data_IF_298990283244
#
_entry.id   IF_298990283244
#
_cell.length_a   1.000
_cell.length_b   1.000
_cell.length_c   1.000
_cell.angle_alpha   90.00
_cell.angle_beta   90.00
_cell.angle_gamma   90.00
#
_symmetry.space_group_name_H-M   'P 1'
#
loop_
_entity.id
_entity.type
_entity.pdbx_description
1 polymer ?
#
# COMPACT_ATOMS: atom_id res chain seq x y z
N UNK A 1 9.48 -2.97 -12.18
CA UNK A 1 7.91 -2.25 -11.41
C UNK A 1 7.27 -3.50 -11.13
N UNK A 2 7.17 -2.99 -9.08
CA UNK A 2 6.34 -4.27 -8.51
C UNK A 2 4.84 -4.24 -8.93
N UNK A 3 4.15 -5.60 -8.55
CA UNK A 3 2.83 -5.65 -8.93
C UNK A 3 2.30 -5.07 -8.16
N UNK A 4 2.75 -4.35 -6.80
CA UNK A 4 1.63 -3.81 -5.96
C UNK A 4 1.72 -2.45 -6.29
N UNK A 5 2.26 -1.78 -7.41
CA UNK A 5 1.90 -0.53 -7.69
C UNK A 5 1.15 0.20 -9.19
N UNK A 6 1.08 -1.15 -10.01
CA UNK A 6 0.34 -0.81 -11.42
C UNK A 6 -0.80 -1.19 -11.03
N UNK A 7 -1.37 -1.31 -9.91
CA UNK A 7 -3.21 -1.11 -9.97
C UNK A 7 -3.12 0.27 -9.76
N UNK A 8 -2.48 1.10 -9.00
CA UNK A 8 -2.57 2.71 -8.39
C UNK A 8 -2.62 3.01 -9.80
N UNK A 9 -1.54 2.88 -10.78
CA UNK A 9 -0.87 3.43 -11.82
C UNK A 9 -1.96 3.13 -13.18
N UNK A 10 -2.99 1.99 -12.97
CA UNK A 10 -3.77 2.02 -14.46
C UNK A 10 -5.26 2.87 -13.84
N UNK A 11 -5.14 2.40 -12.33
CA UNK A 11 -6.53 3.47 -11.79
C UNK A 11 -6.37 5.45 -12.12
N UNK A 12 -4.75 5.61 -11.90
CA UNK A 12 -4.36 6.77 -12.35
C UNK A 12 -4.68 7.14 -13.66
N UNK A 13 -4.33 5.78 -14.63
CA UNK A 13 -4.18 5.96 -16.06
C UNK A 13 -6.04 6.44 -16.58
N UNK A 14 -6.78 5.28 -15.57
CA UNK A 14 -7.86 5.45 -16.22
C UNK A 14 -8.65 6.79 -16.12
N UNK A 15 -8.84 7.10 -14.66
CA UNK A 15 -8.92 8.86 -14.32
C UNK A 15 -8.72 9.77 -15.04
N UNK A 16 -7.48 10.03 -15.59
CA UNK A 16 -7.02 10.89 -16.51
C UNK A 16 -6.96 11.06 -18.01
N UNK A 17 -7.74 10.06 -18.54
CA UNK A 17 -7.93 9.70 -19.91
C UNK A 17 -9.39 9.66 -20.00
N UNK A 18 -9.87 9.53 -19.17
CA UNK A 18 -11.53 9.76 -19.66
C UNK A 18 -11.96 10.92 -19.22
N UNK A 19 -12.49 11.98 -20.22
CA UNK A 19 -13.24 12.95 -20.45
C UNK A 19 -14.19 13.34 -18.82
N UNK A 20 -14.72 12.23 -18.89
CA UNK A 20 -15.94 12.70 -17.01
C UNK A 20 -15.48 12.26 -16.13
N UNK A 21 -14.85 12.32 -15.50
CA UNK A 21 -13.69 11.69 -14.25
C UNK A 21 -14.00 11.94 -12.91
N UNK A 22 -15.22 13.14 -12.49
CA UNK A 22 -15.88 13.26 -11.90
C UNK A 22 -16.22 12.04 -10.67
N UNK A 23 -17.00 11.49 -11.30
CA UNK A 23 -17.43 10.28 -10.29
C UNK A 23 -16.54 9.11 -10.34
N UNK A 24 -15.19 9.05 -9.74
CA UNK A 24 -13.67 8.37 -9.84
C UNK A 24 -13.75 8.47 -8.23
N UNK A 25 -13.96 7.03 -7.85
CA UNK A 25 -13.80 7.12 -5.79
C UNK A 25 -15.20 7.45 -5.54
N UNK A 26 -16.58 7.82 -6.71
CA UNK A 26 -17.67 7.71 -5.86
C UNK A 26 -18.64 6.78 -6.35
N UNK A 27 -17.92 5.39 -6.89
CA UNK A 27 -18.86 4.41 -7.25
C UNK A 27 -18.79 4.09 -9.25
N UNK A 28 -17.66 5.10 -9.73
CA UNK A 28 -17.63 4.91 -10.84
C UNK A 28 -17.17 3.46 -11.41
N UNK A 29 -17.44 2.68 -12.26
CA UNK A 29 -17.03 0.96 -12.23
C UNK A 29 -16.05 1.71 -13.19
N UNK A 30 -15.46 2.19 -14.05
CA UNK A 30 -14.36 2.46 -15.04
C UNK A 30 -13.54 2.59 -13.91
N UNK A 31 -13.00 3.33 -12.28
CA UNK A 31 -12.36 3.05 -11.43
C UNK A 31 -11.81 1.83 -10.57
N UNK A 32 -12.78 0.73 -11.33
CA UNK A 32 -12.42 -0.74 -11.04
C UNK A 32 -12.33 -1.45 -12.13
N UNK A 33 -12.78 -1.05 -13.46
CA UNK A 33 -12.30 -2.14 -14.83
C UNK A 33 -10.61 -1.59 -14.73
N UNK A 34 -10.13 -0.32 -14.75
CA UNK A 34 -8.66 0.25 -14.58
C UNK A 34 -7.58 -0.73 -14.30
N UNK A 35 -7.79 -0.73 -13.07
CA UNK A 35 -7.17 -1.54 -12.15
C UNK A 35 -6.94 -3.05 -12.36
N UNK A 36 -8.43 -3.26 -12.00
CA UNK A 36 -8.74 -4.87 -12.91
C UNK A 36 -8.13 -5.33 -14.37
N UNK A 37 -7.82 -4.97 -14.68
CA UNK A 37 -8.00 -5.06 -16.43
C UNK A 37 -6.15 -5.50 -16.51
N UNK A 38 -5.32 -4.52 -15.81
CA UNK A 38 -4.00 -4.41 -15.49
C UNK A 38 -3.58 -5.87 -14.30
N UNK A 39 -4.22 -6.72 -13.57
CA UNK A 39 -4.21 -7.77 -12.83
C UNK A 39 -3.27 -8.87 -13.52
N UNK A 40 -3.50 -9.51 -14.24
CA UNK A 40 -3.20 -10.41 -15.07
C UNK A 40 -2.14 -10.23 -16.07
N UNK A 41 -2.20 -8.93 -16.60
CA UNK A 41 -1.01 -8.60 -17.21
C UNK A 41 0.28 -8.24 -16.67
N UNK A 42 0.02 -7.69 -15.25
CA UNK A 42 1.28 -7.29 -14.18
C UNK A 42 2.03 -8.89 -13.60
N UNK A 43 1.22 -9.91 -13.85
CA UNK A 43 1.77 -11.22 -13.27
C UNK A 43 2.61 -11.58 -14.45
N UNK A 44 2.03 -11.76 -15.62
CA UNK A 44 2.67 -12.01 -16.73
C UNK A 44 3.85 -11.14 -17.04
N UNK A 45 4.02 -9.75 -17.16
CA UNK A 45 5.37 -8.87 -16.82
C UNK A 45 6.62 -8.98 -15.83
N UNK A 46 5.42 -9.79 -14.55
CA UNK A 46 6.49 -9.46 -13.43
C UNK A 46 7.40 -10.96 -13.49
N UNK A 47 6.87 -11.84 -14.30
CA UNK A 47 7.73 -13.23 -14.57
C UNK A 47 8.79 -13.36 -15.85
N UNK A 48 8.64 -12.25 -16.22
CA UNK A 48 9.94 -11.90 -17.15
C UNK A 48 11.11 -11.86 -16.51
N UNK A 49 11.28 -10.54 -15.66
CA UNK A 49 12.63 -10.35 -15.11
C UNK A 49 13.17 -11.62 -13.95
N UNK A 50 11.73 -12.03 -13.53
CA UNK A 50 11.98 -13.41 -12.66
C UNK A 50 12.97 -14.79 -13.18
N UNK A 51 12.37 -14.51 -14.67
CA UNK A 51 12.97 -16.23 -14.90
C UNK A 51 14.24 -16.41 -16.10
N UNK A 52 14.05 -14.77 -16.34
CA UNK A 52 15.29 -14.20 -17.37
C UNK A 52 16.79 -13.58 -16.68
N UNK A 53 16.06 -12.80 -15.56
CA UNK A 53 17.17 -12.23 -14.66
C UNK A 53 17.48 -12.69 -13.50
N UNK A 54 16.65 -13.28 -12.60
CA UNK A 54 16.46 -14.32 -11.18
C UNK A 54 16.37 -12.44 -10.62
N UNK A 55 15.58 -11.67 -10.98
CA UNK A 55 15.02 -10.28 -10.18
C UNK A 55 13.33 -10.51 -10.01
N UNK A 56 12.95 -10.89 -9.14
CA UNK A 56 11.60 -11.45 -8.79
C UNK A 56 10.55 -9.76 -8.63
N UNK A 57 9.69 -10.04 -9.69
CA UNK A 57 9.20 -8.70 -9.43
C UNK A 57 7.65 -8.36 -8.54
N UNK A 58 7.35 -9.43 -7.81
CA UNK A 58 6.32 -9.51 -7.23
C UNK A 58 6.98 -10.54 -5.65
N UNK A 59 5.66 -10.36 -4.44
CA UNK A 59 6.52 -11.04 -3.86
C UNK A 59 5.65 -12.64 -4.17
N UNK A 60 4.81 -13.01 -4.90
CA UNK A 60 4.82 -14.36 -5.68
C UNK A 60 5.49 -14.88 -6.71
N UNK A 61 6.18 -13.88 -7.75
CA UNK A 61 7.25 -14.51 -8.24
C UNK A 61 8.84 -14.73 -7.75
N UNK A 62 7.98 -14.01 -6.41
CA UNK A 62 9.86 -14.27 -5.33
C UNK A 62 9.23 -15.49 -4.39
N UNK A 63 8.49 -16.04 -3.96
CA UNK A 63 8.17 -17.45 -3.55
C UNK A 63 8.07 -18.46 -4.98
N UNK A 64 7.66 -18.35 -6.09
CA UNK A 64 8.01 -19.10 -7.25
C UNK A 64 9.48 -19.39 -7.36
N UNK A 65 10.58 -18.00 -7.57
CA UNK A 65 11.95 -18.41 -7.90
C UNK A 65 12.62 -19.18 -6.36
N UNK A 66 12.06 -19.02 -5.14
CA UNK A 66 12.79 -19.48 -3.76
C UNK A 66 12.14 -21.22 -4.09
N UNK A 67 11.30 -21.56 -4.93
CA UNK A 67 10.43 -23.06 -5.21
C UNK A 67 11.52 -23.61 -6.47
N UNK A 68 11.72 -22.85 -7.17
CA UNK A 68 12.75 -23.17 -8.42
C UNK A 68 13.88 -23.81 -7.86
N UNK A 69 14.95 -22.72 -6.67
CA UNK A 69 16.00 -23.12 -6.13
C UNK A 69 15.95 -24.07 -5.70
N UNK A 70 14.97 -24.66 -4.80
CA UNK A 70 14.22 -25.63 -3.76
C UNK A 70 14.47 -26.77 -4.59
N UNK A 71 13.89 -26.82 -6.31
CA UNK A 71 14.13 -27.89 -6.87
C UNK A 71 15.36 -27.64 -7.69
N UNK A 72 16.09 -27.37 -7.49
CA UNK A 72 17.85 -27.46 -7.85
C UNK A 72 17.94 -26.66 -9.52
N UNK A 73 16.73 -26.17 -9.47
CA UNK A 73 16.45 -25.04 -10.99
C UNK A 73 16.74 -23.40 -10.94
N UNK A 74 18.52 -23.20 -10.92
CA UNK A 74 18.41 -21.89 -10.90
C UNK A 74 17.87 -21.04 -12.17
N UNK A 75 17.04 -19.80 -11.48
CA UNK A 75 16.32 -19.10 -12.34
C UNK A 75 17.60 -17.93 -12.91
N UNK A 76 17.17 -17.41 -14.21
CA UNK A 76 18.39 -16.68 -15.08
C UNK A 76 18.68 -17.23 -16.42
N UNK A 77 19.50 -16.41 -17.61
CA UNK A 77 19.55 -16.86 -18.75
C UNK A 77 19.98 -18.44 -19.02
N UNK A 78 20.73 -18.88 -18.06
CA UNK A 78 20.72 -20.84 -18.18
C UNK A 78 19.95 -21.35 -17.87
N UNK A 79 18.61 -20.96 -17.28
CA UNK A 79 17.08 -21.61 -17.35
C UNK A 79 16.73 -21.60 -18.56
N UNK A 80 16.96 -20.76 -19.49
CA UNK A 80 16.39 -20.51 -20.85
C UNK A 80 17.44 -21.63 -21.83
N UNK A 81 18.06 -21.53 -21.41
CA UNK A 81 19.32 -22.03 -22.35
C UNK A 81 19.36 -23.59 -22.03
N UNK A 82 19.28 -24.27 -20.46
CA UNK A 82 19.40 -25.33 -20.30
C UNK A 82 17.92 -25.96 -20.04
N UNK A 83 16.55 -25.61 -19.66
CA UNK A 83 15.50 -25.93 -19.25
C UNK A 83 14.27 -25.26 -19.79
N UNK A 84 14.10 -24.64 -21.49
CA UNK A 84 13.23 -23.98 -22.05
C UNK A 84 11.96 -24.76 -22.02
N UNK A 85 11.77 -26.14 -21.34
CA UNK A 85 10.70 -26.69 -21.56
C UNK A 85 9.89 -26.70 -20.20
N UNK A 86 11.11 -26.08 -19.38
CA UNK A 86 10.05 -25.55 -17.82
C UNK A 86 9.84 -24.04 -17.96
N UNK A 87 10.52 -23.43 -18.86
CA UNK A 87 9.87 -21.65 -19.07
C UNK A 87 8.15 -22.23 -19.81
N UNK A 88 8.59 -22.79 -20.66
CA UNK A 88 7.09 -23.08 -21.38
C UNK A 88 6.27 -23.40 -20.92
N UNK A 89 6.28 -24.55 -19.81
CA UNK A 89 5.69 -25.19 -18.83
C UNK A 89 4.86 -24.35 -18.16
N UNK A 90 5.94 -23.43 -17.66
CA UNK A 90 5.26 -22.32 -16.27
C UNK A 90 4.62 -21.03 -17.31
N UNK A 91 4.55 -20.79 -18.29
CA UNK A 91 4.21 -19.98 -19.42
C UNK A 91 2.42 -20.24 -19.83
N UNK A 92 2.55 -21.51 -19.78
CA UNK A 92 1.08 -22.26 -20.05
C UNK A 92 0.19 -22.47 -18.83
N UNK A 93 1.17 -22.59 -17.46
CA UNK A 93 0.50 -23.11 -16.09
C UNK A 93 -0.43 -21.93 -16.11
N UNK A 94 0.64 -20.62 -16.44
CA UNK A 94 -0.09 -19.19 -16.24
C UNK A 94 -1.36 -18.80 -16.80
N UNK A 95 -1.11 -19.38 -18.20
CA UNK A 95 -2.62 -19.25 -19.12
C UNK A 95 -3.44 -19.92 -19.40
N UNK A 96 -3.72 -21.67 -18.92
CA UNK A 96 -4.52 -22.57 -18.23
C UNK A 96 -5.20 -21.69 -17.17
N UNK A 97 -4.44 -21.29 -16.33
CA UNK A 97 -5.00 -21.03 -14.34
C UNK A 97 -5.58 -19.85 -14.98
N UNK A 98 -5.18 -18.74 -15.92
CA UNK A 98 -5.81 -17.59 -16.19
C UNK A 98 -7.39 -17.68 -16.15
N UNK A 99 -7.21 -19.08 -17.27
CA UNK A 99 -8.61 -19.54 -18.13
C UNK A 99 -10.06 -20.03 -16.69
N UNK A 100 -9.54 -20.83 -16.17
CA UNK A 100 -10.03 -21.63 -15.28
C UNK A 100 -10.07 -20.67 -13.99
N UNK A 101 -9.70 -19.88 -13.75
CA UNK A 101 -10.16 -18.60 -12.72
C UNK A 101 -11.11 -17.40 -13.38
N UNK A 102 -10.95 -17.20 -14.46
CA UNK A 102 -11.92 -16.26 -15.16
C UNK A 102 -12.99 -17.18 -15.21
N UNK A 103 -13.14 -18.28 -15.34
CA UNK A 103 -14.84 -19.48 -15.50
C UNK A 103 -15.34 -19.81 -14.31
N UNK A 104 -14.54 -20.30 -12.61
CA UNK A 104 -14.64 -20.16 -11.65
C UNK A 104 -15.28 -18.49 -11.36
N UNK A 105 -14.44 -17.39 -10.96
CA UNK A 105 -15.15 -16.08 -11.18
C UNK A 105 -16.64 -15.66 -11.49
N UNK A 106 -16.68 -15.84 -13.36
CA UNK A 106 -17.70 -16.11 -13.68
C UNK A 106 -18.50 -16.86 -12.74
N UNK A 107 -19.03 -18.06 -12.74
CA UNK A 107 -19.62 -18.65 -12.09
C UNK A 107 -19.71 -18.65 -10.50
N UNK A 108 -19.25 -18.13 -10.38
CA UNK A 108 -19.31 -17.18 -8.17
C UNK A 108 -19.54 -16.09 -8.37
N UNK A 109 -19.89 -15.39 -9.76
CA UNK A 109 -19.82 -13.77 -9.52
C UNK A 109 -20.88 -13.27 -8.54
N UNK A 110 -22.33 -14.47 -9.08
CA UNK A 110 -23.85 -13.62 -7.77
C UNK A 110 -23.48 -14.42 -6.80
N UNK A 111 -22.68 -15.34 -5.99
CA UNK A 111 -22.63 -15.30 -4.24
C UNK A 111 -21.50 -14.36 -4.23
N UNK A 112 -20.70 -14.13 -5.03
CA UNK A 112 -19.39 -13.03 -4.32
C UNK A 112 -20.25 -12.00 -4.19
N UNK A 113 -20.84 -11.34 -5.92
CA UNK A 113 -21.70 -9.84 -5.77
C UNK A 113 -22.42 -9.83 -4.45
N UNK A 114 -23.41 -11.27 -3.58
CA UNK A 114 -23.66 -10.63 -2.19
C UNK A 114 -23.47 -10.27 -0.96
N UNK A 115 -22.40 -10.84 -0.85
CA UNK A 115 -20.82 -9.90 -0.09
C UNK A 115 -21.52 -8.42 -0.02
N UNK A 116 -21.43 -8.08 -1.19
CA UNK A 116 -21.27 -5.89 -1.51
C UNK A 116 -22.45 -5.55 -0.79
N UNK A 117 -23.62 -6.30 -0.25
CA UNK A 117 -24.51 -5.78 0.16
C UNK A 117 -24.50 -5.53 1.57
N UNK A 118 -23.35 -6.20 2.47
CA UNK A 118 -23.38 -6.66 3.47
C UNK A 118 -22.80 -5.18 4.25
N UNK A 119 -23.78 -4.23 5.09
CA UNK A 119 -22.70 -2.97 5.47
C UNK A 119 -21.49 -2.70 5.79
N UNK A 120 -20.87 -2.19 5.04
CA UNK A 120 -18.72 -1.69 5.52
C UNK A 120 -18.77 -1.55 7.01
N UNK A 121 -19.51 -1.18 7.82
CA UNK A 121 -19.17 -1.33 8.99
C UNK A 121 -19.39 -2.17 9.59
N UNK A 122 -19.92 -3.61 9.11
CA UNK A 122 -19.73 -4.64 10.16
C UNK A 122 -18.53 -5.88 9.27
N UNK A 123 -18.27 -5.24 7.94
CA UNK A 123 -17.10 -6.03 7.51
C UNK A 123 -15.87 -5.62 7.88
N UNK A 124 -15.84 -4.56 8.38
CA UNK A 124 -14.73 -3.79 9.23
C UNK A 124 -13.82 -4.50 10.23
N UNK A 125 -14.42 -4.36 11.09
CA UNK A 125 -13.71 -5.45 12.39
C UNK A 125 -13.03 -6.94 11.64
N UNK A 126 -13.44 -7.47 11.06
CA UNK A 126 -13.37 -8.97 10.43
C UNK A 126 -11.86 -8.46 9.26
N UNK A 127 -11.97 -7.68 8.52
CA UNK A 127 -10.99 -7.07 7.36
C UNK A 127 -9.99 -6.72 8.35
N UNK A 128 -9.68 -5.52 8.91
CA UNK A 128 -9.29 -5.02 10.05
C UNK A 128 -8.21 -6.40 11.18
N UNK A 129 -9.06 -7.45 11.30
CA UNK A 129 -8.39 -8.48 11.74
C UNK A 129 -7.81 -9.27 11.24
N UNK A 130 -8.12 -9.29 10.29
CA UNK A 130 -7.36 -10.56 9.35
C UNK A 130 -5.90 -9.29 8.90
N UNK A 131 -6.22 -8.45 8.59
CA UNK A 131 -4.78 -6.96 8.06
C UNK A 131 -3.78 -7.12 9.34
N UNK A 132 -4.05 -7.45 10.91
CA UNK A 132 -3.18 -6.87 12.14
C UNK A 132 -2.61 -8.65 11.53
N UNK A 133 -3.15 -9.59 11.90
CA UNK A 133 -3.21 -11.02 11.60
C UNK A 133 -2.27 -11.19 10.63
N UNK A 134 -2.03 -10.71 9.30
CA UNK A 134 -1.10 -10.65 7.97
C UNK A 134 0.06 -10.26 8.71
N UNK A 135 0.04 -8.91 9.31
CA UNK A 135 1.20 -7.99 9.25
C UNK A 135 2.22 -8.56 10.20
N UNK A 136 1.01 -9.54 11.49
CA UNK A 136 2.29 -10.08 12.67
C UNK A 136 3.16 -11.22 12.21
N UNK A 137 2.35 -12.37 11.09
CA UNK A 137 2.80 -13.34 10.53
C UNK A 137 3.66 -13.49 9.91
N UNK A 138 3.70 -11.92 9.05
CA UNK A 138 5.19 -11.27 7.85
C UNK A 138 6.55 -11.38 8.83
N UNK A 139 6.33 -10.89 9.47
CA UNK A 139 7.95 -10.65 10.14
C UNK A 139 8.00 -11.33 11.92
N UNK A 140 6.87 -11.71 12.41
CA UNK A 140 6.46 -12.62 13.76
C UNK A 140 7.03 -11.17 14.81
N UNK A 141 6.44 -9.91 14.62
CA UNK A 141 7.33 -8.79 15.23
C UNK A 141 5.90 -8.21 15.79
N UNK A 142 6.41 -7.81 17.11
CA UNK A 142 5.19 -6.57 17.49
C UNK A 142 5.58 -5.34 17.37
N UNK A 143 6.76 -4.83 16.71
CA UNK A 143 6.87 -3.65 16.48
C UNK A 143 6.73 -3.47 14.64
N UNK A 144 6.31 -4.45 13.73
CA UNK A 144 5.67 -4.52 12.78
C UNK A 144 3.80 -3.81 13.00
N UNK A 145 3.51 -4.56 14.15
CA UNK A 145 1.62 -3.87 14.52
C UNK A 145 1.82 -2.64 14.68
N UNK A 146 2.83 -1.97 15.36
CA UNK A 146 3.00 -0.82 16.21
C UNK A 146 3.49 0.10 14.45
N UNK A 147 4.10 -0.02 14.36
CA UNK A 147 4.11 0.38 12.64
C UNK A 147 3.21 0.43 12.11
N UNK A 148 2.62 -0.37 11.65
CA UNK A 148 0.94 -0.45 10.71
C UNK A 148 0.20 0.39 11.24
N UNK A 149 -0.07 0.65 13.08
CA UNK A 149 -1.02 1.36 13.20
C UNK A 149 -0.65 3.06 12.78
N UNK A 150 0.91 3.46 13.22
CA UNK A 150 1.61 4.76 13.19
C UNK A 150 1.01 4.73 11.51
N UNK A 151 1.31 4.24 10.47
CA UNK A 151 1.13 4.20 9.23
C UNK A 151 -0.57 4.18 9.37
N UNK A 152 -1.58 4.18 9.44
CA UNK A 152 -2.77 3.98 9.82
C UNK A 152 -3.33 5.08 10.21
N UNK A 153 -2.65 5.38 11.46
CA UNK A 153 -3.03 6.99 11.97
C UNK A 153 -2.32 8.24 10.88
N UNK A 154 -1.30 8.21 10.35
CA UNK A 154 -1.18 8.91 9.59
C UNK A 154 -2.04 8.87 8.08
N UNK A 155 -2.55 7.85 7.70
CA UNK A 155 -3.24 7.47 6.39
C UNK A 155 -4.95 8.32 6.73
N UNK A 156 -5.59 8.04 8.03
CA UNK A 156 -6.89 8.92 8.23
C UNK A 156 -6.46 10.26 8.23
N UNK A 157 -5.35 10.35 9.18
CA UNK A 157 -4.63 12.32 9.18
C UNK A 157 -4.45 12.58 7.37
N UNK A 158 -4.27 12.14 6.73
CA UNK A 158 -3.87 12.21 5.01
C UNK A 158 -5.25 12.51 5.11
N UNK A 159 -6.32 11.67 5.08
CA UNK A 159 -7.99 11.74 4.29
C UNK A 159 -8.68 12.76 5.27
N UNK A 160 -8.45 13.44 6.53
CA UNK A 160 -8.74 14.43 7.21
C UNK A 160 -8.62 16.12 5.76
N UNK A 161 -7.12 15.45 5.80
CA UNK A 161 -6.56 17.27 5.81
C UNK A 161 -6.33 16.69 3.83
N UNK A 162 -7.14 16.21 3.21
CA UNK A 162 -7.48 16.00 1.80
C UNK A 162 -5.73 15.52 1.19
N UNK A 163 -4.96 15.10 1.90
CA UNK A 163 -3.89 14.77 0.93
C UNK A 163 -4.18 13.53 0.57
N UNK A 164 -2.97 13.17 -0.41
CA UNK A 164 -3.22 11.63 -1.55
C UNK A 164 -2.26 10.72 -0.95
N UNK A 165 -3.18 10.03 -0.62
CA UNK A 165 -2.70 8.82 0.35
C UNK A 165 -2.23 7.86 -1.03
N UNK A 166 -2.48 7.58 -2.25
CA UNK A 166 -2.15 6.90 -3.35
C UNK A 166 -0.35 7.38 -3.61
N UNK A 167 -0.43 8.83 -3.78
CA UNK A 167 1.26 9.46 -3.77
C UNK A 167 2.10 9.06 -2.92
N UNK A 168 1.62 8.54 -1.51
CA UNK A 168 2.49 7.82 -0.46
C UNK A 168 2.41 6.84 -0.26
N UNK A 169 1.39 5.79 -0.82
CA UNK A 169 1.49 4.67 -1.28
C UNK A 169 2.46 3.89 -2.07
N UNK A 170 2.46 4.50 -3.56
CA UNK A 170 3.06 4.45 -4.44
C UNK A 170 4.97 4.75 -4.34
N UNK A 171 5.10 5.92 -3.26
CA UNK A 171 6.72 6.54 -2.54
C UNK A 171 7.12 5.24 -2.13
N UNK A 172 6.19 4.33 -1.01
CA UNK A 172 6.42 3.21 -0.24
C UNK A 172 7.02 2.38 -0.67
N UNK A 173 5.95 1.71 -1.81
CA UNK A 173 6.14 0.51 -2.48
C UNK A 173 7.77 0.18 -3.13
N UNK A 174 7.91 1.61 -3.82
CA UNK A 174 8.91 1.88 -4.76
C UNK A 174 10.07 2.42 -4.25
N UNK A 175 9.94 2.53 -2.89
CA UNK A 175 11.34 2.82 -1.94
C UNK A 175 12.15 1.78 -2.09
N UNK A 176 11.86 0.26 -1.37
CA UNK A 176 13.07 -0.69 -1.73
C UNK A 176 13.58 -0.98 -2.89
N UNK A 177 12.89 -1.10 -4.59
CA UNK A 177 13.31 -0.93 -5.43
C UNK A 177 14.55 -0.34 -5.95
N UNK A 178 14.08 1.04 -5.40
CA UNK A 178 14.52 2.36 -5.84
C UNK A 178 16.30 2.13 -5.19
N UNK A 179 16.07 1.50 -3.65
CA UNK A 179 17.44 1.98 -3.02
C UNK A 179 18.20 0.60 -3.49
N UNK A 180 17.67 -0.69 -3.57
CA UNK A 180 18.28 -1.32 -3.65
C UNK A 180 18.98 -1.69 -5.11
N UNK A 181 18.16 -1.07 -6.30
CA UNK A 181 18.46 -0.75 -7.34
C UNK A 181 19.71 0.50 -7.59
N UNK A 182 19.64 1.26 -6.73
CA UNK A 182 20.61 2.35 -6.68
C UNK A 182 22.10 2.15 -6.27
N UNK A 183 21.52 0.95 -5.11
CA UNK A 183 23.63 0.64 -4.61
C UNK A 183 23.72 -0.25 -5.20
N UNK A 184 23.23 -1.35 -6.08
CA UNK A 184 23.82 -1.69 -7.60
C UNK A 184 24.37 -1.04 -8.46
N UNK A 185 23.53 -0.43 -9.01
CA UNK A 185 24.17 0.64 -10.09
C UNK A 185 25.27 1.75 -9.39
N UNK A 186 25.26 2.09 -8.25
CA UNK A 186 26.78 2.95 -8.03
C UNK A 186 28.14 1.81 -7.54
N UNK A 187 27.73 0.50 -7.19
CA UNK A 187 28.60 -0.74 -7.07
C UNK A 187 29.51 -0.84 -8.17
N UNK A 188 28.44 -0.83 -9.64
CA UNK A 188 29.24 -1.65 -10.89
C UNK A 188 29.58 -0.34 -11.97
N UNK A 189 29.02 0.99 -11.67
CA UNK A 189 29.16 1.70 -12.63
C UNK A 189 29.61 2.98 -12.04
N UNK A 190 30.34 4.08 -12.35
CA UNK A 190 30.67 5.24 -12.35
C UNK A 190 29.38 6.13 -12.98
N UNK A 191 29.77 7.71 -12.48
CA UNK A 191 28.36 8.56 -12.76
C UNK A 191 28.82 8.35 -14.41
N UNK A 192 30.30 8.65 -15.15
CA UNK A 192 30.35 9.11 -16.13
C UNK A 192 30.14 7.62 -16.88
N UNK A 193 30.34 6.61 -16.85
CA UNK A 193 30.56 5.22 -17.22
C UNK A 193 28.52 5.34 -17.60
N UNK A 194 27.78 5.96 -16.61
CA UNK A 194 25.88 5.59 -16.56
C UNK A 194 25.77 6.73 -17.56
N UNK A 195 26.23 8.18 -17.99
CA UNK A 195 26.16 9.04 -18.69
C UNK A 195 26.58 8.82 -20.79
N UNK A 196 27.85 7.79 -20.47
CA UNK A 196 27.74 7.33 -22.04
C UNK A 196 26.89 5.94 -22.31
N UNK A 197 25.81 5.54 -21.09
CA UNK A 197 25.34 4.24 -21.94
C UNK A 197 24.06 4.91 -22.17
N UNK A 198 23.84 5.02 -23.91
CA UNK A 198 22.45 5.25 -24.59
C UNK A 198 21.37 4.69 -24.07
N UNK A 199 21.27 3.68 -23.70
CA UNK A 199 19.89 2.88 -22.60
C UNK A 199 19.17 4.04 -21.72
N UNK A 200 20.34 4.38 -20.92
CA UNK A 200 20.23 5.40 -19.01
C UNK A 200 19.77 6.87 -19.69
N UNK A 201 20.68 7.30 -20.83
CA UNK A 201 20.20 8.45 -21.67
C UNK A 201 18.80 8.68 -22.27
N UNK A 202 18.50 7.67 -23.02
CA UNK A 202 16.81 7.75 -23.15
C UNK A 202 15.80 7.15 -21.88
N UNK A 203 16.44 6.82 -21.23
CA UNK A 203 15.63 6.59 -19.90
C UNK A 203 15.49 7.95 -19.58
N UNK A 204 16.54 8.33 -19.22
CA UNK A 204 16.34 9.72 -18.41
C UNK A 204 15.58 10.98 -18.91
N UNK A 205 15.43 10.83 -20.45
CA UNK A 205 14.71 11.57 -21.40
C UNK A 205 13.58 11.71 -21.04
N UNK A 206 12.71 10.18 -21.12
CA UNK A 206 11.77 9.90 -20.67
C UNK A 206 10.97 10.41 -19.95
N UNK A 207 11.95 10.61 -18.41
CA UNK A 207 11.17 10.68 -17.21
C UNK A 207 11.63 12.12 -17.72
N UNK A 208 12.33 12.49 -18.15
CA UNK A 208 12.44 13.92 -18.22
C UNK A 208 11.00 14.54 -18.83
N UNK A 209 10.72 13.90 -19.86
CA UNK A 209 9.43 14.17 -20.83
C UNK A 209 7.80 14.09 -19.91
N UNK A 210 8.20 12.90 -19.17
CA UNK A 210 6.97 12.45 -18.01
C UNK A 210 6.08 13.37 -17.59
N UNK A 211 8.05 14.16 -16.53
CA UNK A 211 7.56 15.37 -15.81
C UNK A 211 7.36 16.40 -16.46
N UNK A 212 7.85 16.76 -17.27
CA UNK A 212 7.02 18.43 -18.00
C UNK A 212 5.84 17.77 -18.31
N UNK A 213 5.55 16.90 -19.33
CA UNK A 213 4.24 16.48 -19.02
C UNK A 213 2.85 16.88 -18.01
N UNK A 214 3.65 15.94 -16.88
CA UNK A 214 2.87 15.88 -15.92
C UNK A 214 2.93 17.30 -15.24
N UNK A 215 3.41 18.37 -15.21
CA UNK A 215 3.38 20.17 -14.95
C UNK A 215 2.54 20.36 -15.84
N UNK A 216 2.50 20.54 -17.26
CA UNK A 216 1.22 21.22 -18.04
C UNK A 216 -0.02 20.21 -17.76
N UNK A 217 -0.20 19.15 -17.41
CA UNK A 217 -1.51 19.04 -17.08
C UNK A 217 -1.87 19.34 -15.81
N UNK A 218 -1.08 19.89 -14.55
CA UNK A 218 -1.62 20.38 -13.56
C UNK A 218 -1.43 22.10 -13.92
N UNK A 219 -1.28 22.63 -14.82
CA UNK A 219 -1.82 24.17 -15.46
C UNK A 219 -2.53 24.26 -15.66
N UNK A 220 -2.73 22.87 -16.80
CA UNK A 220 -4.37 22.86 -17.48
C UNK A 220 -5.11 22.79 -16.20
N UNK A 221 -5.28 21.87 -15.22
CA UNK A 221 -5.92 21.22 -14.33
C UNK A 221 -6.27 22.53 -13.33
N UNK A 222 -5.01 23.29 -12.73
CA UNK A 222 -5.03 24.78 -12.19
C UNK A 222 -6.36 25.62 -12.85
N UNK A 223 -5.89 25.86 -14.40
CA UNK A 223 -7.01 26.65 -15.12
C UNK A 223 -8.69 26.30 -15.50
N UNK A 224 -8.74 25.11 -15.52
CA UNK A 224 -10.08 24.58 -15.16
C UNK A 224 -10.82 24.54 -13.59
N UNK A 225 -10.03 24.29 -12.60
CA UNK A 225 -10.51 24.64 -11.18
C UNK A 225 -10.59 26.04 -11.00
N UNK A 226 -10.36 27.06 -11.50
CA UNK A 226 -10.61 28.57 -11.06
C UNK A 226 -12.29 29.21 -11.38
N UNK A 227 -13.27 28.03 -12.00
CA UNK A 227 -14.61 28.07 -12.25
C UNK A 227 -15.20 27.05 -11.15
N UNK A 228 -14.55 26.94 -10.45
CA UNK A 228 -15.75 26.42 -9.08
C UNK A 228 -15.71 26.88 -7.91
N UNK A 229 -16.89 27.10 -7.34
CA UNK A 229 -16.69 27.86 -5.96
C UNK A 229 -15.73 27.61 -5.32
N UNK A 230 -14.88 28.63 -4.73
CA UNK A 230 -13.77 28.55 -3.48
C UNK A 230 -14.83 28.44 -2.23
N UNK A 231 -13.85 27.07 -2.18
CA UNK A 231 -14.29 26.60 -0.74
C UNK A 231 -12.93 26.67 -0.05
N UNK A 232 -13.69 27.34 1.55
CA UNK A 232 -12.45 27.61 2.16
C UNK A 232 -11.98 26.48 3.13
N UNK A 233 -10.70 26.90 2.81
CA UNK A 233 -9.64 25.66 3.06
C UNK A 233 -8.88 26.21 4.50
N UNK A 234 -8.81 24.97 5.44
CA UNK A 234 -8.03 25.32 6.86
C UNK A 234 -6.45 25.18 6.29
N UNK A 235 -5.70 26.34 6.15
CA UNK A 235 -4.22 26.44 6.13
C UNK A 235 -3.31 26.14 7.06
N UNK A 236 -4.26 26.08 7.76
CA UNK A 236 -3.30 25.59 9.56
C UNK A 236 -2.26 24.04 9.49
N UNK A 237 -3.50 22.79 9.24
CA UNK A 237 -2.91 21.72 9.24
C UNK A 237 -2.08 21.05 7.89
N UNK A 238 -2.25 21.69 6.87
CA UNK A 238 -1.19 21.50 5.46
C UNK A 238 0.08 22.19 6.22
N UNK A 239 0.26 23.44 6.67
CA UNK A 239 1.17 23.94 7.02
C UNK A 239 2.36 23.08 7.97
N UNK A 240 0.95 22.70 9.26
CA UNK A 240 1.91 21.81 10.55
C UNK A 240 2.58 20.55 9.74
N UNK A 241 2.23 19.80 8.54
CA UNK A 241 2.22 18.97 7.96
C UNK A 241 3.67 19.65 7.08
N UNK A 242 3.76 20.49 6.34
CA UNK A 242 4.63 20.24 5.64
C UNK A 242 6.09 20.76 6.22
N UNK A 243 5.54 21.68 8.01
CA UNK A 243 6.54 21.92 8.63
C UNK A 243 7.67 20.38 9.28
N UNK A 244 6.65 19.44 9.51
CA UNK A 244 7.00 18.64 10.15
C UNK A 244 7.84 17.39 9.07
N UNK A 245 7.54 17.59 8.06
CA UNK A 245 7.89 16.83 6.64
C UNK A 245 9.54 17.58 6.57
N UNK A 246 9.29 18.98 6.87
CA UNK A 246 11.04 19.60 6.73
C UNK A 246 11.82 19.15 7.44
N UNK A 247 11.28 19.32 8.71
CA UNK A 247 11.68 18.74 9.79
C UNK A 247 12.30 17.26 10.03
N UNK A 248 11.64 16.12 9.08
CA UNK A 248 12.02 14.82 9.32
C UNK A 248 12.93 14.65 8.42
N UNK A 249 13.00 15.40 7.30
CA UNK A 249 14.20 15.43 5.93
C UNK A 249 15.39 15.91 6.90
N UNK A 250 15.42 16.95 7.07
CA UNK A 250 16.46 17.64 7.85
C UNK A 250 17.04 16.99 8.78
N UNK A 251 16.30 15.94 9.47
CA UNK A 251 16.74 14.82 10.95
C UNK A 251 17.88 13.84 9.64
N UNK A 252 16.84 13.21 8.70
CA UNK A 252 17.53 11.97 7.86
C UNK A 252 19.04 12.63 7.41
N UNK A 253 18.84 13.75 6.90
CA UNK A 253 20.31 14.23 6.36
C UNK A 253 21.34 14.46 7.46
N UNK A 254 20.97 15.11 8.65
CA UNK A 254 21.45 14.93 9.50
C UNK A 254 22.53 13.84 9.91
N UNK A 255 21.11 12.93 10.68
CA UNK A 255 21.59 11.38 10.97
C UNK A 255 22.40 10.80 10.04
N UNK A 256 22.21 10.90 8.94
CA UNK A 256 22.99 10.04 7.93
C UNK A 256 24.27 10.80 7.59
N UNK A 257 25.14 11.88 7.87
CA UNK A 257 26.21 12.30 7.54
C UNK A 257 27.18 11.42 8.04
N UNK A 258 27.70 10.90 9.00
CA UNK A 258 28.40 9.93 9.56
C UNK A 258 28.49 8.32 9.26
N UNK A 259 27.67 8.05 8.43
CA UNK A 259 27.48 6.82 7.81
C UNK A 259 28.29 6.55 6.44
N UNK A 260 28.73 5.64 6.39
CA UNK A 260 29.37 5.01 5.05
C UNK A 260 28.92 5.60 3.68
N UNK A 261 29.74 5.88 2.72
CA UNK A 261 29.61 6.48 1.47
C UNK A 261 28.19 5.85 0.85
N UNK A 262 28.16 4.17 0.62
CA UNK A 262 27.30 3.49 0.21
C UNK A 262 25.14 3.84 1.26
N UNK A 263 25.98 3.65 2.48
CA UNK A 263 25.11 3.67 3.71
C UNK A 263 24.05 5.12 3.73
N UNK A 264 24.62 6.16 3.21
CA UNK A 264 24.71 7.44 3.47
C UNK A 264 23.64 7.83 1.76
N UNK A 265 24.07 7.28 0.61
CA UNK A 265 23.36 7.72 -0.77
C UNK A 265 22.45 8.28 -0.48
N UNK A 266 21.47 6.94 -0.72
CA UNK A 266 20.07 6.92 -0.55
C UNK A 266 19.06 8.06 0.06
N UNK A 267 19.33 7.83 1.70
CA UNK A 267 18.75 8.58 2.69
C UNK A 267 19.00 10.26 2.31
N UNK A 268 20.35 10.26 1.91
CA UNK A 268 20.59 11.61 1.97
C UNK A 268 20.22 11.89 0.51
N UNK A 269 20.13 11.48 -0.05
CA UNK A 269 19.21 11.80 -2.23
C UNK A 269 17.74 12.14 -1.46
N UNK A 270 17.34 11.46 -0.91
CA UNK A 270 15.46 11.25 -1.02
C UNK A 270 15.44 12.31 0.17
N UNK A 271 16.00 12.61 1.59
CA UNK A 271 16.13 13.34 2.28
C UNK A 271 16.38 15.10 1.81
N UNK A 272 16.98 15.10 0.74
CA UNK A 272 17.62 16.94 0.12
C UNK A 272 16.09 17.03 -0.61
N UNK A 273 15.84 16.03 -1.58
CA UNK A 273 14.65 16.15 -2.04
C UNK A 273 13.88 16.66 -1.48
N UNK A 274 12.89 15.83 -0.42
CA UNK A 274 12.01 16.08 0.33
C UNK A 274 12.12 17.38 1.09
N UNK A 275 13.33 17.74 1.31
CA UNK A 275 13.22 19.03 1.65
C UNK A 275 13.16 20.20 0.70
N UNK A 276 13.86 20.04 -0.29
CA UNK A 276 12.99 20.98 -1.27
C UNK A 276 11.63 21.08 -1.80
N UNK A 277 11.04 20.15 -1.75
CA UNK A 277 9.88 19.68 -1.99
C UNK A 277 8.66 20.24 -0.45
N UNK A 278 9.50 20.42 0.47
CA UNK A 278 8.25 20.72 1.55
C UNK A 278 8.41 21.97 1.53
N UNK A 279 10.07 22.80 1.51
CA UNK A 279 10.41 24.04 1.76
C UNK A 279 8.99 24.97 0.23
N UNK A 280 9.38 24.00 -0.84
CA UNK A 280 8.64 24.73 -2.02
C UNK A 280 7.13 24.84 -1.52
N UNK A 281 6.61 23.80 -1.15
CA UNK A 281 5.56 23.65 -0.08
C UNK A 281 4.81 24.83 0.65
N UNK A 282 5.79 24.77 1.86
CA UNK A 282 5.75 25.89 2.80
C UNK A 282 5.49 27.56 1.90
N UNK A 283 6.45 27.91 1.14
CA UNK A 283 6.68 28.42 -0.06
C UNK A 283 5.01 28.99 -0.18
N UNK A 284 4.45 28.07 -1.09
CA UNK A 284 3.01 28.12 -1.95
C UNK A 284 2.00 28.63 -0.74
N UNK A 285 1.97 27.72 0.07
CA UNK A 285 1.24 27.87 1.20
C UNK A 285 0.54 29.35 1.70
N UNK A 286 2.16 29.83 2.02
CA UNK A 286 2.02 31.24 2.13
C UNK A 286 1.77 32.09 1.22
N UNK A 287 1.94 32.00 0.48
CA UNK A 287 2.12 32.75 -1.02
C UNK A 287 0.75 32.94 -1.96
N UNK A 288 -0.09 31.41 -1.94
CA UNK A 288 -0.99 31.07 -2.52
C UNK A 288 -2.22 32.35 -2.06
N UNK A 289 -3.22 32.58 -3.08
CA UNK A 289 -3.97 33.85 -3.22
C UNK A 289 -5.15 32.99 -2.08
N UNK A 290 -5.75 33.37 -1.27
CA UNK A 290 -6.83 32.51 -1.23
C UNK A 290 -7.78 31.74 -2.01
N UNK A 291 -8.07 30.74 -1.89
CA UNK A 291 -8.62 29.76 -2.97
C UNK A 291 -7.80 29.42 -3.88
N UNK A 292 -6.70 29.05 -3.79
CA UNK A 292 -6.12 28.55 -4.65
C UNK A 292 -5.37 26.25 -3.63
N UNK A 293 -6.46 26.29 -4.90
CA UNK A 293 -5.85 24.28 -4.34
C UNK A 293 -4.72 23.63 -4.58
N UNK A 294 -3.98 24.33 -3.93
CA UNK A 294 -2.45 23.96 -3.57
C UNK A 294 -1.86 22.32 -3.46
N UNK A 295 -2.91 21.62 -2.65
CA UNK A 295 -3.22 20.13 -2.06
C UNK A 295 -4.41 19.66 -2.16
N UNK A 296 -5.31 19.33 -3.28
CA UNK A 296 -6.50 19.00 -2.68
C UNK A 296 -6.36 17.52 -3.18
N UNK A 297 -7.03 16.30 -2.98
CA UNK A 297 -7.24 15.17 -2.92
C UNK A 297 -8.73 15.12 -3.56
N UNK A 298 -8.58 15.30 -4.72
CA UNK A 298 -10.47 14.97 -5.62
C UNK A 298 -10.84 13.86 -4.74
N UNK A 299 -10.25 13.06 -4.49
CA UNK A 299 -11.37 11.69 -3.68
C UNK A 299 -11.71 12.09 -2.09
N UNK A 300 -11.21 13.38 -1.77
CA UNK A 300 -11.91 13.84 -0.15
C UNK A 300 -13.29 14.66 -0.26
N UNK A 301 -13.98 15.15 -1.19
CA UNK A 301 -14.97 15.51 -1.62
C UNK A 301 -16.08 14.63 -0.75
N UNK A 302 -15.81 13.21 -0.59
CA UNK A 302 -16.44 12.03 -0.81
C UNK A 302 -16.94 11.97 1.17
N UNK A 303 -16.11 12.80 1.77
CA UNK A 303 -16.16 13.27 3.40
C UNK A 303 -17.80 13.60 3.85
N UNK A 304 -19.16 13.17 3.70
CA UNK A 304 -20.22 13.74 3.82
C UNK A 304 -19.83 15.02 5.62
N UNK A 305 -20.10 16.33 5.14
CA UNK A 305 -20.05 17.23 6.37
C UNK A 305 -21.16 16.81 7.17
N UNK A 306 -21.74 16.11 7.73
CA UNK A 306 -22.49 15.93 8.12
C UNK A 306 -21.97 14.79 9.17
N UNK A 307 -21.20 15.08 10.42
CA UNK A 307 -20.93 14.40 11.89
C UNK A 307 -19.47 14.26 11.07
N UNK A 308 -18.31 15.35 11.37
CA UNK A 308 -17.17 15.26 12.11
C UNK A 308 -17.44 14.79 13.41
N UNK A 309 -17.11 13.23 13.43
CA UNK A 309 -16.52 12.44 14.97
C UNK A 309 -15.33 12.69 15.08
N UNK A 310 -15.56 13.09 16.83
CA UNK A 310 -14.06 13.63 17.25
C UNK A 310 -12.73 12.96 16.78
N UNK A 311 -11.95 13.57 16.70
CA UNK A 311 -10.75 12.73 16.10
C UNK A 311 -9.98 11.83 16.94
N UNK A 312 -9.73 11.69 17.76
CA UNK A 312 -9.08 10.78 18.79
C UNK A 312 -10.29 9.28 19.09
N UNK A 313 -11.29 9.74 18.65
CA UNK A 313 -12.07 7.92 18.10
C UNK A 313 -11.85 7.33 17.44
N UNK A 314 -11.76 7.41 15.85
CA UNK A 314 -10.72 6.31 15.44
C UNK A 314 -9.50 5.80 16.04
N UNK A 315 -8.35 6.97 16.31
CA UNK A 315 -7.86 6.39 17.25
C UNK A 315 -7.70 5.66 18.22
N UNK A 316 -8.30 5.70 19.22
CA UNK A 316 -9.18 4.76 20.50
C UNK A 316 -9.49 3.49 20.03
N UNK A 317 -10.25 3.53 18.70
CA UNK A 317 -10.93 2.12 17.79
C UNK A 317 -9.72 1.44 17.81
N UNK A 318 -8.79 1.81 16.88
CA UNK A 318 -7.39 1.25 16.30
C UNK A 318 -6.08 0.55 17.11
N UNK A 319 -6.11 1.42 18.71
CA UNK A 319 -5.48 0.95 19.57
C UNK A 319 -5.78 0.16 20.77
N UNK A 320 -6.99 0.27 21.22
CA UNK A 320 -7.61 -0.82 22.06
C UNK A 320 -7.34 -2.51 21.37
N UNK A 321 -7.43 -2.99 20.42
CA UNK A 321 -7.02 -4.27 19.98
C UNK A 321 -5.87 -4.58 20.26
N UNK A 322 -4.66 -3.49 20.03
CA UNK A 322 -3.40 -3.65 20.27
C UNK A 322 -2.72 -3.93 21.76
N UNK A 323 -3.39 -3.01 22.45
CA UNK A 323 -3.53 -2.55 24.08
C UNK A 323 -3.82 -3.86 24.63
N UNK A 324 -4.78 -4.44 24.53
CA UNK A 324 -5.76 -5.81 24.91
C UNK A 324 -4.99 -7.00 24.37
N UNK A 325 -4.49 -7.01 23.16
CA UNK A 325 -3.39 -7.99 22.58
C UNK A 325 -2.33 -8.14 23.50
N UNK A 326 -1.45 -7.29 23.76
CA UNK A 326 -0.70 -7.10 24.75
C UNK A 326 -0.89 -7.96 25.67
N UNK A 327 -2.04 -7.56 26.80
CA UNK A 327 -2.21 -8.54 28.16
C UNK A 327 -2.65 -9.85 27.88
N UNK A 328 -3.54 -9.99 26.55
CA UNK A 328 -4.09 -11.36 26.41
C UNK A 328 -3.80 -12.44 26.03
N UNK A 329 -3.31 -11.49 25.28
CA UNK A 329 -2.72 -12.09 23.33
C UNK A 329 -3.51 -12.09 22.52
N UNK A 330 -3.36 -12.27 20.93
CA UNK A 330 -3.83 -11.42 19.91
C UNK A 330 -4.69 -12.39 19.45
N UNK A 331 -4.89 -13.36 19.49
CA UNK A 331 -6.18 -14.42 19.53
C UNK A 331 -7.27 -13.76 20.08
N UNK A 332 -7.24 -13.79 21.82
CA UNK A 332 -8.13 -13.46 22.29
C UNK A 332 -8.58 -11.82 22.23
N UNK A 333 -7.69 -11.04 22.10
CA UNK A 333 -8.15 -9.87 21.62
C UNK A 333 -8.57 -9.03 20.54
N UNK A 334 -8.76 -9.95 19.55
CA UNK A 334 -9.14 -9.42 18.01
C UNK A 334 -10.80 -10.36 17.95
N UNK A 335 -11.34 -11.22 18.90
CA UNK A 335 -12.18 -11.43 19.31
C UNK A 335 -13.67 -10.32 19.80
N UNK A 336 -12.35 -10.10 21.32
CA UNK A 336 -13.15 -9.13 21.47
C UNK A 336 -13.51 -7.37 20.82
N UNK A 337 -12.45 -7.67 20.43
CA UNK A 337 -12.54 -6.03 19.48
C UNK A 337 -13.64 -6.20 18.40
N UNK A 338 -13.97 -7.48 17.90
CA UNK A 338 -15.10 -7.54 17.13
C UNK A 338 -16.40 -7.40 17.71
N UNK A 339 -16.39 -8.50 18.85
CA UNK A 339 -17.46 -7.99 19.74
C UNK A 339 -17.65 -6.37 20.08
N UNK A 340 -17.40 -5.92 20.32
CA UNK A 340 -17.13 -4.47 20.96
C UNK A 340 -16.98 -3.22 19.60
N UNK A 341 -16.83 -3.37 18.42
CA UNK A 341 -16.95 -2.81 17.36
C UNK A 341 -18.43 -2.46 16.79
N UNK A 342 -18.63 -4.18 16.40
CA UNK A 342 -20.26 -4.44 16.05
C UNK A 342 -21.15 -3.94 16.83
N UNK A 343 -21.05 -4.16 18.64
CA UNK A 343 -22.08 -3.35 19.63
C UNK A 343 -21.99 -1.93 19.33
N UNK A 344 -21.02 -1.33 19.56
CA UNK A 344 -20.79 -0.04 19.96
C UNK A 344 -20.63 0.51 18.52
N UNK A 345 -20.39 0.92 17.15
CA UNK A 345 -20.36 1.27 16.15
C UNK A 345 -21.13 1.33 15.17
N UNK A 346 -21.38 -0.58 15.09
CA UNK A 346 -22.48 -1.44 14.16
C UNK A 346 -23.69 -1.06 14.75
N UNK A 347 -23.95 -0.82 16.59
CA UNK A 347 -25.35 -1.15 16.90
C UNK A 347 -26.14 -2.72 16.38
N UNK A 348 -25.17 -3.61 16.25
CA UNK A 348 -25.60 -5.07 16.01
C UNK A 348 -26.25 -5.65 17.24
N UNK A 349 -26.87 -6.36 17.05
CA UNK A 349 -27.76 -7.16 17.73
C UNK A 349 -26.62 -8.19 18.79
N UNK A 350 -26.84 -8.44 20.20
CA UNK A 350 -25.85 -8.71 20.91
C UNK A 350 -25.31 -10.58 20.33
N UNK A 351 -26.48 -11.00 19.78
CA UNK A 351 -26.63 -12.25 20.13
C UNK A 351 -25.64 -12.48 18.50
N UNK A 352 -25.83 -11.66 17.19
CA UNK A 352 -24.85 -11.77 16.29
C UNK A 352 -23.84 -11.16 16.59
N UNK A 353 -23.39 -10.15 17.55
CA UNK A 353 -21.78 -9.77 17.93
C UNK A 353 -20.91 -11.24 18.45
N UNK A 354 -21.98 -12.13 19.36
CA UNK A 354 -21.21 -13.15 19.81
C UNK A 354 -21.14 -14.30 18.45
N UNK A 355 -22.04 -14.33 17.48
CA UNK A 355 -21.71 -15.60 16.70
C UNK A 355 -20.66 -14.81 15.75
N UNK A 356 -20.35 -13.63 15.46
CA UNK A 356 -19.47 -12.50 14.98
C UNK A 356 -17.93 -12.86 15.45
N UNK A 357 -17.94 -12.60 16.51
CA UNK A 357 -16.73 -13.15 17.82
C UNK A 357 -16.51 -14.89 17.41
N UNK A 358 -17.26 -15.71 17.60
CA UNK A 358 -16.98 -16.90 17.15
C UNK A 358 -16.40 -17.24 16.24
N UNK A 359 -17.45 -16.89 14.71
CA UNK A 359 -17.23 -16.82 13.73
C UNK A 359 -15.38 -16.54 13.29
N UNK A 360 -14.83 -15.26 13.66
CA UNK A 360 -13.76 -14.53 13.17
C UNK A 360 -12.89 -15.47 14.36
N UNK A 361 -12.79 -16.54 15.06
CA UNK A 361 -12.49 -17.30 16.40
C UNK A 361 -11.91 -18.39 14.96
N UNK A 362 -12.99 -18.97 15.05
CA UNK A 362 -13.17 -20.33 13.79
C UNK A 362 -11.89 -19.94 12.36
N UNK A 363 -12.40 -18.83 12.06
CA UNK A 363 -11.54 -18.22 11.17
C UNK A 363 -9.86 -17.97 10.82
N UNK A 364 -9.64 -17.53 11.74
CA UNK A 364 -8.11 -17.24 12.34
C UNK A 364 -7.52 -18.49 12.79
N UNK A 365 -8.30 -18.89 13.71
CA UNK A 365 -7.73 -20.34 13.73
C UNK A 365 -7.38 -21.93 12.61
N UNK A 366 -8.69 -21.95 11.70
CA UNK A 366 -8.35 -22.51 10.62
C UNK A 366 -7.47 -22.06 10.24
N UNK A 367 -7.78 -20.47 9.46
CA UNK A 367 -6.54 -20.13 8.44
C UNK A 367 -4.79 -20.30 9.47
N UNK A 368 -4.64 -20.24 10.73
CA UNK A 368 -3.47 -20.36 11.20
C UNK A 368 -3.13 -22.20 11.13
N UNK A 369 -3.95 -23.09 11.49
CA UNK A 369 -3.91 -24.28 11.11
C UNK A 369 -3.23 -24.36 9.89
N UNK A 370 -3.83 -23.95 8.90
CA UNK A 370 -3.51 -25.04 7.60
C UNK A 370 -2.08 -24.06 6.83
N UNK A 371 -2.17 -22.66 7.31
CA UNK A 371 -0.76 -21.77 6.42
C UNK A 371 0.37 -22.23 7.67
N UNK A 372 0.13 -22.77 8.78
CA UNK A 372 1.14 -22.82 10.11
C UNK A 372 1.79 -21.33 10.54
N UNK A 373 0.83 -20.95 11.08
CA UNK A 373 1.07 -18.94 11.35
C UNK A 373 0.80 -19.11 12.37
N UNK A 374 1.32 -18.53 13.48
CA UNK A 374 1.36 -18.76 15.01
C UNK A 374 0.77 -17.33 15.23
N UNK A 375 -0.16 -17.18 16.41
CA UNK A 375 -0.54 -15.75 16.97
C UNK A 375 0.31 -14.75 18.12
N UNK A 376 0.46 -14.18 17.83
CA UNK A 376 0.97 -12.63 18.90
C UNK A 376 1.18 -13.37 20.34
N UNK A 377 2.06 -14.21 21.24
CA UNK A 377 1.98 -14.22 22.35
C UNK A 377 1.31 -12.62 23.13
N UNK A 378 0.51 -13.14 24.25
CA UNK A 378 0.43 -11.67 25.13
C UNK A 378 1.50 -12.08 26.98
N UNK A 379 1.41 -11.16 27.40
CA UNK A 379 2.30 -11.06 28.71
C UNK A 379 1.52 -12.58 29.05
N UNK A 380 0.37 -12.70 29.45
CA UNK A 380 -0.20 -13.24 29.90
C UNK A 380 0.24 -15.02 29.77
N UNK A 381 0.23 -15.29 28.70
CA UNK A 381 1.04 -16.45 27.85
C UNK A 381 2.03 -16.43 28.20
N UNK A 382 3.17 -15.66 28.42
CA UNK A 382 4.35 -15.80 29.08
C UNK A 382 4.42 -16.65 30.32
N UNK A 383 3.72 -16.69 31.42
CA UNK A 383 3.50 -16.75 32.83
C UNK A 383 2.34 -18.37 32.56
N UNK A 384 1.80 -18.55 32.04
CA UNK A 384 0.51 -19.27 31.68
C UNK A 384 0.77 -20.06 30.27
N UNK A 385 1.01 -21.90 30.38
CA UNK A 385 0.95 -22.38 29.24
C UNK A 385 -0.73 -22.69 28.76
N UNK A 386 -0.97 -22.31 27.73
CA UNK A 386 -2.52 -22.11 26.88
C UNK A 386 -2.60 -22.89 26.12
N UNK A 387 -3.49 -23.83 25.98
CA UNK A 387 -4.13 -24.47 24.73
C UNK A 387 -3.57 -23.67 23.33
N UNK A 388 -3.31 -24.42 22.24
CA UNK A 388 -3.40 -23.67 20.94
C UNK A 388 -5.19 -23.60 20.75
N UNK A 389 -5.66 -22.44 19.98
CA UNK A 389 -4.96 -21.67 19.64
C UNK A 389 -4.79 -20.12 19.98
N UNK A 390 -4.65 -20.50 21.81
CA UNK A 390 -4.53 -19.32 22.66
C UNK A 390 -3.30 -19.09 22.91
N UNK A 391 -2.71 -19.99 22.91
CA UNK A 391 -1.04 -19.94 23.22
C UNK A 391 0.13 -18.99 22.11
#
# INVERSE_FOLDING_TARGET
IGGSCIDWISYSHAKTSVKNNEEFGKGDIRGVIGPESSSNSKEGGALIPTLLFAIPGSGGTAVLMGGLILLGVEPGIQLINNRLDLVYTIIWSLAIANIFGALVCVYLAKPISSLTTINFTILAPFLISLILFAIYNSSRSWGDLVFAMLIGLIAVYMKRFEYSRVALMIGFVLSDGIETNLYQTIQFYTLEELFLRPIFLVLIAICVLSILSGLKIIDKAKKLSQSTKAVEYTRTPQLFFAILMTFISAYTIWSTKDLAFLGKVFPQSVGIKMLLCSLSLIYQINFAKSGSMVLHDTEANLVNKNGIRPFWMPIFWFLLPLLVAVFIGFYVAIGLFVFWFLKKIANVKTSLCFISLVSIWILLAVISHFMVMDFAPGIIQAYIKLPWPIN
#
